data_IF_339562407606
#
_entry.id   IF_339562407606
#
_cell.length_a   1.000
_cell.length_b   1.000
_cell.length_c   1.000
_cell.angle_alpha   90.00
_cell.angle_beta   90.00
_cell.angle_gamma   90.00
#
_symmetry.space_group_name_H-M   'P 1'
#
loop_
_entity.id
_entity.type
_entity.pdbx_description
1 polymer ?
#
# COMPACT_ATOMS: atom_id res chain seq x y z
N UNK A 1 -5.28 -0.07 4.03
CA UNK A 1 -6.27 0.77 3.24
C UNK A 1 -6.31 1.96 4.39
N UNK A 2 -5.60 2.79 3.31
CA UNK A 2 -4.53 4.04 4.03
C UNK A 2 -5.28 5.40 4.38
N UNK A 3 -6.53 5.76 3.83
CA UNK A 3 -7.09 6.78 3.37
C UNK A 3 -8.83 6.59 3.69
N UNK A 4 -9.32 7.31 4.85
CA UNK A 4 -11.05 7.41 5.35
C UNK A 4 -11.15 8.44 5.15
N UNK A 5 -12.36 8.83 4.24
CA UNK A 5 -13.61 10.23 4.08
C UNK A 5 -14.69 9.65 4.87
N UNK A 6 -15.06 10.82 5.37
CA UNK A 6 -16.59 10.95 6.03
C UNK A 6 -17.01 12.17 5.79
N UNK A 7 -18.74 11.57 5.11
CA UNK A 7 -19.55 12.65 4.75
C UNK A 7 -20.56 12.46 4.96
N UNK A 8 -21.33 14.19 5.38
CA UNK A 8 -22.51 14.26 6.13
C UNK A 8 -23.64 15.46 5.63
N UNK A 9 -24.45 15.58 5.53
CA UNK A 9 -25.26 16.28 5.51
C UNK A 9 -25.29 17.69 5.86
N UNK A 10 -24.63 18.07 6.82
CA UNK A 10 -24.31 19.23 7.49
C UNK A 10 -22.79 19.30 8.09
N UNK A 11 -22.43 20.48 8.66
CA UNK A 11 -21.37 21.06 9.64
C UNK A 11 -21.29 20.04 10.70
N UNK A 12 -22.45 20.39 11.55
CA UNK A 12 -22.78 19.94 12.52
C UNK A 12 -22.57 18.15 12.72
N UNK A 13 -23.37 17.52 11.49
CA UNK A 13 -23.39 16.14 11.53
C UNK A 13 -21.77 15.86 11.27
N UNK A 14 -21.22 16.59 9.80
CA UNK A 14 -19.46 15.93 9.94
C UNK A 14 -19.20 16.32 11.16
N UNK A 15 -18.83 17.37 11.56
CA UNK A 15 -18.34 16.84 12.71
C UNK A 15 -18.78 15.76 14.09
N UNK A 16 -19.99 15.84 14.10
CA UNK A 16 -20.59 14.56 15.06
C UNK A 16 -19.78 13.32 14.30
N UNK A 17 -19.88 13.12 13.19
CA UNK A 17 -19.67 11.83 12.21
C UNK A 17 -18.10 11.81 12.26
N UNK A 18 -17.13 12.58 12.24
CA UNK A 18 -16.03 12.51 12.47
C UNK A 18 -15.28 12.45 13.72
N UNK A 19 -15.75 12.94 14.87
CA UNK A 19 -15.73 12.77 16.06
C UNK A 19 -16.12 10.79 16.86
N UNK A 20 -17.35 10.58 16.17
CA UNK A 20 -17.48 9.28 16.16
C UNK A 20 -16.63 8.29 15.62
N UNK A 21 -16.30 8.17 14.77
CA UNK A 21 -14.88 7.78 13.82
C UNK A 21 -13.63 7.60 14.45
N UNK A 22 -13.33 8.62 14.84
CA UNK A 22 -12.13 8.86 15.51
C UNK A 22 -12.27 8.41 16.73
N UNK A 23 -13.50 8.22 17.79
CA UNK A 23 -13.64 7.33 18.86
C UNK A 23 -13.55 6.00 18.68
N UNK A 24 -14.06 5.07 17.48
CA UNK A 24 -14.04 3.68 17.07
C UNK A 24 -12.65 3.43 16.39
N UNK A 25 -11.91 4.35 15.83
CA UNK A 25 -10.35 4.42 15.47
C UNK A 25 -9.24 3.87 16.66
N UNK A 26 -9.98 4.95 17.38
CA UNK A 26 -8.72 4.92 19.07
C UNK A 26 -8.92 3.28 19.61
N UNK A 27 -10.40 3.02 19.61
CA UNK A 27 -11.41 1.62 20.44
C UNK A 27 -10.42 0.62 20.06
N UNK A 28 -10.57 0.88 18.67
CA UNK A 28 -10.11 -0.57 17.87
C UNK A 28 -8.30 -0.30 17.74
N UNK A 29 -7.42 0.73 18.47
CA UNK A 29 -6.36 0.90 18.70
C UNK A 29 -5.07 1.33 17.54
N UNK A 30 -6.06 2.05 16.25
CA UNK A 30 -5.32 1.87 15.55
C UNK A 30 -5.24 3.87 15.32
N UNK A 31 -3.62 4.14 15.17
CA UNK A 31 -3.12 4.95 15.27
C UNK A 31 -3.49 6.16 14.43
N UNK A 32 -3.87 7.47 14.40
CA UNK A 32 -4.08 8.45 13.39
C UNK A 32 -3.37 9.07 13.20
N UNK A 33 -3.15 9.20 11.91
CA UNK A 33 -2.04 10.26 11.49
C UNK A 33 -2.28 11.69 11.68
N UNK A 34 -2.42 12.38 12.50
CA UNK A 34 -2.43 13.84 12.39
C UNK A 34 -1.97 14.48 11.81
N UNK A 35 -0.78 14.74 10.98
CA UNK A 35 0.01 15.66 10.55
C UNK A 35 -0.49 15.17 8.90
N UNK A 36 -1.13 14.08 8.40
CA UNK A 36 -1.59 14.37 7.28
C UNK A 36 -3.44 13.73 7.45
N UNK A 37 -3.83 13.82 8.47
CA UNK A 37 -5.15 13.94 8.44
C UNK A 37 -5.44 15.53 8.19
N UNK A 38 -7.01 15.62 7.69
CA UNK A 38 -7.57 17.03 7.40
C UNK A 38 -8.90 16.72 8.23
N UNK A 39 -9.11 17.67 9.29
CA UNK A 39 -9.89 17.21 10.21
C UNK A 39 -11.23 18.25 10.20
N UNK A 40 -11.24 19.43 9.57
CA UNK A 40 -11.81 20.84 9.36
C UNK A 40 -13.40 20.08 8.03
N UNK A 41 -13.90 20.24 8.20
CA UNK A 41 -15.45 19.78 7.61
C UNK A 41 -14.97 20.93 6.31
N UNK A 42 -15.06 20.45 5.37
CA UNK A 42 -15.16 21.19 3.99
C UNK A 42 -16.56 20.48 2.57
N UNK A 43 -16.34 21.53 1.97
CA UNK A 43 -17.23 21.14 0.74
C UNK A 43 -16.73 20.73 -0.25
N UNK A 44 -15.39 20.95 -0.22
CA UNK A 44 -14.29 20.28 -1.17
C UNK A 44 -13.19 19.55 -0.58
N UNK A 45 -12.91 18.23 -1.29
CA UNK A 45 -11.72 17.46 -0.89
C UNK A 45 -11.47 16.66 -1.47
N UNK A 46 -10.19 16.27 -1.79
CA UNK A 46 -9.06 15.50 -2.67
C UNK A 46 -9.31 14.38 -1.75
N UNK A 47 -9.46 13.34 -2.57
CA UNK A 47 -9.31 11.85 -1.97
C UNK A 47 -8.87 10.95 -2.99
N UNK A 48 -8.23 10.26 -2.92
CA UNK A 48 -7.53 9.42 -4.02
C UNK A 48 -7.34 9.45 -5.44
N UNK A 49 -7.32 11.22 -5.52
CA UNK A 49 -6.88 11.94 -6.55
C UNK A 49 -8.31 12.29 -7.17
N UNK A 50 -9.60 12.05 -6.65
CA UNK A 50 -10.76 12.53 -6.84
C UNK A 50 -10.87 13.86 -5.90
N UNK A 51 -11.45 15.23 -6.85
CA UNK A 51 -11.88 15.93 -5.96
C UNK A 51 -13.14 15.78 -5.63
N UNK A 52 -14.05 15.36 -4.41
CA UNK A 52 -15.30 15.18 -3.87
C UNK A 52 -15.89 16.88 -3.79
N UNK A 53 -16.81 17.01 -4.10
CA UNK A 53 -17.31 18.34 -4.18
C UNK A 53 -18.85 18.41 -3.77
N UNK A 54 -19.32 18.78 -2.75
CA UNK A 54 -20.62 18.26 -2.06
C UNK A 54 -21.61 19.24 -3.53
N UNK A 55 -21.35 20.00 -3.80
CA UNK A 55 -22.30 20.88 -4.92
C UNK A 55 -21.72 21.05 -6.13
N UNK A 56 -20.99 20.03 -6.58
CA UNK A 56 -20.69 19.83 -8.02
C UNK A 56 -20.50 18.21 -8.12
N UNK A 57 -20.26 17.29 -9.34
CA UNK A 57 -19.53 16.54 -9.45
C UNK A 57 -18.46 16.29 -9.34
N UNK A 58 -17.84 14.81 -8.79
CA UNK A 58 -16.79 14.71 -8.39
C UNK A 58 -16.13 15.06 -10.21
N UNK A 59 -14.72 15.32 -9.69
CA UNK A 59 -13.91 15.70 -10.62
C UNK A 59 -11.95 15.03 -10.18
N UNK A 60 -11.90 14.69 -11.36
CA UNK A 60 -10.13 14.00 -11.03
C UNK A 60 -9.42 15.15 -11.11
N UNK A 61 -8.58 15.59 -10.03
CA UNK A 61 -7.77 16.57 -10.09
C UNK A 61 -7.12 16.39 -11.24
N UNK A 62 -6.81 15.33 -12.05
CA UNK A 62 -5.84 15.26 -13.38
C UNK A 62 -6.91 14.21 -13.96
N UNK A 63 -7.27 14.77 -15.52
CA UNK A 63 -8.44 13.57 -16.27
C UNK A 63 -7.76 12.52 -16.67
N UNK A 64 -8.06 11.36 -16.63
CA UNK A 64 -6.76 10.22 -17.40
C UNK A 64 -6.45 9.83 -19.05
N UNK A 65 -6.95 11.30 -19.35
CA UNK A 65 -6.48 11.65 -20.92
C UNK A 65 -5.31 13.23 -20.36
N UNK A 66 -4.83 13.65 -19.61
CA UNK A 66 -3.93 14.46 -18.58
C UNK A 66 -2.64 14.24 -19.05
N UNK A 67 -1.87 15.13 -20.17
CA UNK A 67 -0.49 14.62 -20.59
C UNK A 67 0.11 15.32 -19.69
N UNK A 68 0.91 14.25 -19.12
CA UNK A 68 1.98 14.46 -17.92
C UNK A 68 3.30 14.78 -18.45
N UNK A 69 4.18 15.71 -18.89
CA UNK A 69 5.79 15.74 -19.19
C UNK A 69 6.64 15.29 -17.95
N UNK A 70 6.69 14.09 -18.75
CA UNK A 70 8.26 12.89 -18.28
C UNK A 70 9.58 13.29 -18.07
N UNK A 71 9.99 13.44 -16.96
CA UNK A 71 11.27 14.06 -17.05
C UNK A 71 12.44 13.15 -17.33
N UNK A 72 13.68 13.81 -17.67
CA UNK A 72 14.58 12.87 -18.78
C UNK A 72 14.77 11.62 -17.47
N UNK A 73 14.61 11.89 -16.25
CA UNK A 73 14.84 10.58 -15.44
C UNK A 73 13.95 9.70 -15.72
N UNK A 74 12.88 10.06 -15.81
CA UNK A 74 11.91 9.08 -15.83
C UNK A 74 11.72 8.63 -17.29
N UNK A 75 12.01 9.25 -18.20
CA UNK A 75 12.51 8.79 -19.84
C UNK A 75 13.59 7.72 -19.67
N UNK A 76 14.31 7.74 -19.01
CA UNK A 76 15.98 6.73 -19.23
C UNK A 76 15.18 5.71 -17.61
N UNK A 77 14.30 6.08 -16.87
CA UNK A 77 14.07 4.63 -16.57
C UNK A 77 13.17 4.15 -17.35
N UNK A 78 12.41 4.61 -17.76
CA UNK A 78 10.85 3.65 -18.51
C UNK A 78 11.70 3.12 -20.07
N UNK A 79 12.83 3.67 -20.38
CA UNK A 79 13.72 3.00 -21.75
C UNK A 79 14.01 1.75 -21.08
N UNK A 80 14.73 2.01 -19.25
CA UNK A 80 15.49 0.46 -18.87
C UNK A 80 14.29 -0.39 -18.63
N UNK A 81 13.17 -0.53 -18.14
CA UNK A 81 12.24 -1.31 -18.16
C UNK A 81 11.66 -1.62 -19.67
N UNK A 82 11.54 -1.23 -20.18
CA UNK A 82 11.15 -1.31 -21.83
C UNK A 82 12.35 -2.48 -22.86
N UNK A 83 13.38 -2.07 -22.30
CA UNK A 83 14.39 -3.03 -22.53
C UNK A 83 14.68 -4.25 -21.99
N UNK A 84 14.23 -3.73 -20.68
CA UNK A 84 14.06 -5.16 -19.60
C UNK A 84 13.22 -6.43 -20.17
N UNK A 85 11.83 -5.46 -20.71
CA UNK A 85 10.73 -6.53 -21.06
C UNK A 85 10.77 -6.88 -21.95
N UNK A 86 11.65 -6.50 -22.92
CA UNK A 86 12.22 -6.93 -24.28
C UNK A 86 13.10 -8.54 -24.18
N UNK A 87 13.71 -8.35 -23.08
CA UNK A 87 14.87 -9.32 -22.64
C UNK A 87 14.05 -10.25 -21.97
N UNK A 88 12.77 -10.33 -21.30
CA UNK A 88 12.33 -10.88 -20.54
C UNK A 88 11.15 -12.15 -21.30
N UNK A 89 11.60 -13.55 -21.09
CA UNK A 89 11.08 -14.41 -22.31
C UNK A 89 9.87 -15.04 -21.64
N UNK A 90 9.28 -14.42 -20.44
CA UNK A 90 8.19 -14.59 -20.25
C UNK A 90 7.81 -15.85 -19.16
N UNK A 91 9.38 -16.51 -18.82
CA UNK A 91 9.16 -17.29 -17.60
C UNK A 91 9.14 -16.93 -16.48
N UNK A 92 8.28 -17.61 -15.62
CA UNK A 92 7.94 -17.29 -14.61
C UNK A 92 8.82 -18.11 -13.71
N UNK A 93 9.65 -17.81 -12.35
CA UNK A 93 10.72 -17.86 -12.37
C UNK A 93 10.95 -19.13 -11.97
N UNK A 94 9.38 -19.72 -11.70
CA UNK A 94 9.10 -21.10 -11.22
C UNK A 94 8.34 -21.84 -12.12
N UNK A 95 8.60 -23.14 -12.37
CA UNK A 95 7.39 -23.93 -12.79
C UNK A 95 6.54 -24.99 -12.27
N UNK A 96 7.39 -25.02 -10.89
CA UNK A 96 6.71 -25.79 -10.01
C UNK A 96 5.52 -25.58 -9.34
N UNK A 97 4.41 -26.73 -8.61
CA UNK A 97 3.44 -25.93 -7.99
C UNK A 97 4.62 -25.30 -7.02
N UNK A 98 3.81 -24.53 -6.36
CA UNK A 98 4.42 -24.07 -5.19
C UNK A 98 3.91 -24.85 -3.87
N UNK A 99 4.90 -25.01 -3.01
CA UNK A 99 3.99 -25.99 -1.71
C UNK A 99 2.86 -24.53 -1.01
N UNK A 100 3.56 -23.54 -0.85
CA UNK A 100 2.82 -22.23 0.12
C UNK A 100 3.51 -21.26 -0.83
N UNK A 101 2.24 -20.30 -0.44
CA UNK A 101 2.29 -18.96 -1.31
C UNK A 101 1.95 -18.03 0.16
N UNK A 102 3.35 -17.31 -0.03
CA UNK A 102 3.72 -15.59 0.88
C UNK A 102 2.54 -14.23 0.50
N UNK A 103 1.70 -13.79 1.05
CA UNK A 103 1.48 -12.35 0.55
C UNK A 103 2.17 -11.78 1.44
N UNK A 104 2.91 -10.66 0.76
CA UNK A 104 3.78 -10.00 1.48
C UNK A 104 3.33 -8.63 1.40
N UNK A 105 3.20 -7.42 2.54
CA UNK A 105 2.94 -5.59 2.44
C UNK A 105 3.66 -5.04 3.26
N UNK A 106 4.41 -3.72 2.24
CA UNK A 106 4.71 -3.12 3.30
C UNK A 106 4.40 -1.15 3.49
N UNK A 107 4.81 -0.78 4.15
CA UNK A 107 4.57 -0.02 4.77
C UNK A 107 5.49 1.42 4.74
N UNK A 108 5.60 2.68 5.18
CA UNK A 108 6.53 3.42 5.73
C UNK A 108 6.29 3.06 7.21
N UNK A 109 5.93 2.31 8.46
CA UNK A 109 5.92 2.34 9.54
C UNK A 109 6.13 0.59 10.05
N UNK A 110 6.01 0.10 8.83
CA UNK A 110 6.40 -2.13 9.63
C UNK A 110 5.68 -2.88 7.94
N UNK A 111 5.88 -3.90 7.87
CA UNK A 111 5.18 -4.55 6.99
C UNK A 111 4.60 -6.17 8.16
N UNK A 112 3.65 -6.57 6.99
CA UNK A 112 3.20 -7.54 7.40
C UNK A 112 3.42 -9.00 6.26
N UNK A 113 2.89 -9.72 6.67
CA UNK A 113 3.04 -11.42 5.75
C UNK A 113 1.88 -12.25 6.34
N UNK A 114 1.35 -12.81 5.69
CA UNK A 114 0.72 -14.14 5.52
C UNK A 114 0.39 -15.01 4.85
N UNK A 115 0.48 -16.73 5.24
CA UNK A 115 0.83 -17.86 4.15
C UNK A 115 -0.53 -17.96 3.63
N UNK A 116 -0.73 -18.07 2.78
CA UNK A 116 -2.19 -19.04 1.92
C UNK A 116 -2.23 -19.69 2.70
N UNK A 117 -3.56 -20.28 2.69
CA UNK A 117 -4.04 -21.66 3.45
C UNK A 117 -3.82 -21.85 4.93
N UNK A 118 -2.71 -20.91 5.82
CA UNK A 118 -2.72 -21.29 7.29
C UNK A 118 -3.34 -19.98 7.79
N UNK A 119 -3.94 -19.72 8.78
CA UNK A 119 -4.15 -18.56 9.92
C UNK A 119 -2.96 -18.13 10.12
N UNK A 120 -1.92 -18.41 9.86
CA UNK A 120 -0.73 -17.59 10.12
C UNK A 120 -0.57 -16.66 9.37
N UNK A 121 -0.01 -15.10 10.23
CA UNK A 121 0.44 -14.21 9.54
C UNK A 121 1.82 -13.63 11.03
N UNK A 122 2.26 -12.94 10.11
CA UNK A 122 3.53 -11.94 10.76
C UNK A 122 3.67 -10.53 10.64
N UNK A 123 4.17 -9.78 11.47
CA UNK A 123 3.93 -8.32 11.38
C UNK A 123 5.35 -7.86 11.98
N UNK A 124 5.76 -6.66 11.43
CA UNK A 124 6.73 -5.71 12.58
C UNK A 124 7.06 -4.54 11.44
N UNK A 125 7.72 -3.75 12.99
CA UNK A 125 7.62 -2.53 12.61
C UNK A 125 9.48 -2.14 11.97
N UNK A 126 9.79 -1.08 11.15
CA UNK A 126 10.80 -1.01 10.79
C UNK A 126 11.93 0.09 11.66
N UNK A 127 13.09 -0.32 12.23
CA UNK A 127 14.19 0.28 13.22
C UNK A 127 14.16 1.28 12.16
N UNK A 128 14.46 1.40 10.79
CA UNK A 128 15.15 2.29 10.05
C UNK A 128 14.07 2.99 9.12
N UNK A 129 13.38 4.54 9.84
CA UNK A 129 12.29 5.18 8.80
C UNK A 129 13.33 5.81 7.59
N UNK A 130 12.88 6.00 6.52
CA UNK A 130 13.27 7.06 5.46
C UNK A 130 13.24 5.90 4.12
N UNK A 131 13.51 4.83 4.16
CA UNK A 131 14.11 3.97 2.77
C UNK A 131 12.68 4.45 1.88
N UNK A 132 13.21 4.23 0.46
CA UNK A 132 11.57 4.42 -0.55
C UNK A 132 10.68 3.02 -0.31
N UNK A 133 9.39 2.84 -0.94
CA UNK A 133 8.83 1.83 -0.79
C UNK A 133 9.38 0.72 -1.40
N UNK A 134 9.94 0.57 -2.53
CA UNK A 134 10.24 -0.50 -3.23
C UNK A 134 11.88 -1.16 -2.41
N UNK A 135 12.16 -0.64 -1.79
CA UNK A 135 13.04 -1.03 -0.70
C UNK A 135 12.58 -1.85 0.28
N UNK A 136 11.19 -0.89 0.66
CA UNK A 136 10.68 -1.42 1.94
C UNK A 136 9.95 -2.87 1.94
N UNK A 137 9.45 -2.64 0.28
CA UNK A 137 8.56 -3.87 -0.02
C UNK A 137 9.94 -5.71 -0.03
N UNK A 138 10.89 -5.25 -0.62
CA UNK A 138 12.00 -6.31 -0.74
C UNK A 138 12.23 -6.67 0.52
N UNK A 139 12.42 -5.73 1.81
CA UNK A 139 12.88 -6.03 2.87
C UNK A 139 11.28 -6.90 3.37
N UNK A 140 10.47 -6.52 3.42
CA UNK A 140 9.15 -7.10 4.14
C UNK A 140 9.39 -8.45 3.73
N UNK A 141 9.66 -8.72 1.92
CA UNK A 141 9.66 -10.08 1.82
C UNK A 141 10.84 -10.64 2.44
N UNK A 142 12.05 -10.76 2.80
CA UNK A 142 12.95 -10.92 3.76
C UNK A 142 12.96 -10.98 5.00
N UNK A 143 12.24 -10.13 5.93
CA UNK A 143 11.85 -10.33 7.01
C UNK A 143 10.40 -11.67 7.37
N UNK A 144 9.46 -11.78 6.00
CA UNK A 144 8.22 -12.06 6.21
C UNK A 144 9.07 -13.96 6.17
N UNK A 145 10.05 -14.08 5.16
CA UNK A 145 10.77 -15.37 4.84
C UNK A 145 11.26 -16.04 6.50
N UNK A 146 12.10 -14.75 7.18
CA UNK A 146 13.29 -15.28 7.97
C UNK A 146 11.30 -15.61 9.16
N UNK A 147 10.90 -15.13 9.65
CA UNK A 147 9.68 -15.00 10.74
C UNK A 147 8.72 -16.10 10.70
N UNK A 148 8.53 -16.89 9.07
CA UNK A 148 7.88 -18.20 8.62
C UNK A 148 9.13 -19.42 8.60
N UNK A 149 10.17 -18.73 8.42
CA UNK A 149 11.08 -20.09 8.27
C UNK A 149 11.19 -21.43 8.89
N UNK A 150 10.39 -21.30 10.67
CA UNK A 150 10.25 -22.62 10.62
C UNK A 150 8.99 -23.05 11.09
N UNK A 151 7.94 -22.64 10.26
CA UNK A 151 6.63 -23.16 9.87
C UNK A 151 7.45 -23.70 8.12
N UNK A 152 8.03 -22.94 7.31
CA UNK A 152 8.54 -23.16 6.41
C UNK A 152 9.45 -24.57 6.43
N UNK A 153 10.04 -24.86 7.48
CA UNK A 153 10.63 -25.96 7.57
C UNK A 153 10.08 -26.93 7.70
N UNK A 154 10.23 -28.08 5.87
CA UNK A 154 9.79 -28.96 5.62
C UNK A 154 9.67 -28.93 4.04
N UNK A 155 9.47 -28.13 3.71
CA UNK A 155 9.25 -27.98 2.44
C UNK A 155 10.61 -27.74 1.44
N UNK A 156 11.26 -28.55 0.63
CA UNK A 156 12.59 -28.15 0.19
C UNK A 156 12.38 -27.79 -1.22
N UNK A 157 12.59 -26.53 -2.01
CA UNK A 157 13.43 -26.71 -3.22
C UNK A 157 13.86 -24.66 -3.62
N UNK A 158 15.07 -24.54 -4.40
CA UNK A 158 15.67 -24.63 -4.41
C UNK A 158 16.28 -23.84 -5.34
N UNK A 159 17.52 -22.62 -4.52
CA UNK A 159 17.93 -21.46 -4.64
C UNK A 159 18.45 -22.01 -6.28
N UNK A 160 18.22 -21.69 -7.16
CA UNK A 160 19.01 -21.38 -8.50
C UNK A 160 19.20 -19.51 -9.33
N UNK A 161 20.30 -18.98 -9.62
CA UNK A 161 19.94 -17.34 -9.66
C UNK A 161 19.50 -17.19 -10.72
#
# INVERSE_FOLDING_TARGET
>A
MDDIIVMAHSQEEALQAHNTTLSTLANLSWVVNWDKSSLKPSQAKEFLGLIINTTSEPQFQNNWDSQIQLTPAVVCDLKEWSISLTKWDGRVATLHPFDEVLDTNASLGGWGAALKGLSTTSMGWWKQLGHHINKLELKAVHHAIKSLLPLLKGSFSGVTM
#
